data_IF_278464431848
#
_entry.id   IF_278464431848
#
_cell.length_a   1.000
_cell.length_b   1.000
_cell.length_c   1.000
_cell.angle_alpha   90.00
_cell.angle_beta   90.00
_cell.angle_gamma   90.00
#
_symmetry.space_group_name_H-M   'P 1'
#
loop_
_entity.id
_entity.type
_entity.pdbx_description
1 polymer ?
#
# COMPACT_ATOMS: atom_id res chain seq x y z
N UNK A 1 -22.70 0.25 -4.70
CA UNK A 1 -21.34 -1.07 -4.72
C UNK A 1 -21.43 -0.85 -6.41
N UNK A 2 -19.65 -0.67 -6.35
CA UNK A 2 -19.23 -1.02 -7.54
C UNK A 2 -19.05 -2.39 -8.69
N UNK A 3 -19.95 -3.24 -8.79
CA UNK A 3 -20.14 -4.35 -9.37
C UNK A 3 -18.95 -4.82 -10.12
N UNK A 4 -17.75 -5.40 -10.01
CA UNK A 4 -16.69 -6.03 -10.34
C UNK A 4 -17.35 -7.49 -11.29
N UNK A 5 -18.07 -7.22 -12.11
CA UNK A 5 -18.03 -8.60 -13.03
C UNK A 5 -17.48 -8.38 -14.06
N UNK A 6 -16.28 -9.58 -13.89
CA UNK A 6 -14.96 -9.52 -14.84
C UNK A 6 -16.06 -10.19 -16.44
N UNK A 7 -17.04 -11.01 -16.30
CA UNK A 7 -17.34 -11.49 -17.22
C UNK A 7 -18.02 -10.39 -18.66
N UNK A 8 -19.23 -9.53 -17.54
CA UNK A 8 -19.14 -8.31 -18.65
C UNK A 8 -18.37 -7.18 -18.66
N UNK A 9 -16.68 -6.77 -17.93
CA UNK A 9 -15.94 -6.27 -18.61
C UNK A 9 -15.46 -7.16 -19.41
N UNK A 10 -14.95 -7.85 -19.76
CA UNK A 10 -14.52 -8.98 -21.33
C UNK A 10 -15.71 -9.12 -21.84
N UNK A 11 -16.64 -9.12 -21.94
CA UNK A 11 -17.89 -8.91 -22.72
C UNK A 11 -17.81 -7.29 -23.78
N UNK A 12 -17.33 -6.39 -22.91
CA UNK A 12 -16.97 -5.18 -23.49
C UNK A 12 -15.71 -4.50 -24.73
N UNK A 13 -14.84 -5.81 -24.41
CA UNK A 13 -13.52 -5.72 -24.89
C UNK A 13 -13.51 -5.31 -26.44
N UNK A 14 -14.30 -6.64 -26.96
CA UNK A 14 -14.31 -5.83 -28.63
C UNK A 14 -14.67 -4.77 -29.04
N UNK A 15 -15.85 -4.35 -28.69
CA UNK A 15 -16.73 -3.03 -28.80
C UNK A 15 -15.68 -2.03 -28.16
N UNK A 16 -15.35 -1.88 -27.13
CA UNK A 16 -14.54 -0.54 -26.79
C UNK A 16 -13.13 -0.58 -27.78
N UNK A 17 -12.36 -1.84 -27.94
CA UNK A 17 -11.46 -2.03 -29.38
C UNK A 17 -11.93 -1.36 -30.12
N UNK A 18 -12.94 -1.50 -30.62
CA UNK A 18 -13.43 -0.71 -32.02
C UNK A 18 -13.06 0.20 -32.09
N UNK A 19 -13.61 1.13 -30.78
CA UNK A 19 -14.03 2.60 -30.24
C UNK A 19 -12.59 3.57 -29.79
N UNK A 20 -11.98 3.11 -29.79
CA UNK A 20 -10.91 3.71 -28.94
C UNK A 20 -10.37 4.79 -29.31
N UNK A 21 -10.39 4.88 -30.48
CA UNK A 21 -9.70 6.29 -31.32
C UNK A 21 -10.64 6.95 -31.61
N UNK A 22 -11.96 6.94 -30.79
CA UNK A 22 -13.46 8.34 -31.26
C UNK A 22 -13.48 8.56 -29.63
N UNK A 23 -12.87 7.81 -28.99
CA UNK A 23 -12.94 8.74 -27.14
C UNK A 23 -11.85 10.00 -27.19
N UNK A 24 -12.90 10.62 -26.51
CA UNK A 24 -11.34 12.01 -25.94
C UNK A 24 -10.51 11.39 -24.88
N UNK A 25 -9.49 12.06 -24.51
CA UNK A 25 -8.80 11.69 -22.87
C UNK A 25 -9.66 10.87 -21.57
N UNK A 26 -10.62 11.99 -21.37
CA UNK A 26 -11.42 11.03 -20.57
C UNK A 26 -12.10 10.06 -20.42
N UNK A 27 -12.86 10.17 -21.53
CA UNK A 27 -13.15 8.40 -21.80
C UNK A 27 -12.38 7.68 -21.99
N UNK A 28 -11.37 7.87 -22.28
CA UNK A 28 -10.07 6.79 -22.43
C UNK A 28 -9.58 6.89 -20.67
N UNK A 29 -9.56 7.68 -20.01
CA UNK A 29 -9.04 7.37 -18.87
C UNK A 29 -9.96 6.92 -17.60
N UNK A 30 -11.91 6.99 -17.82
CA UNK A 30 -12.37 6.23 -17.60
C UNK A 30 -12.45 4.66 -17.98
N UNK A 31 -12.30 4.40 -18.83
CA UNK A 31 -12.38 2.93 -19.56
C UNK A 31 -10.91 2.29 -18.67
N UNK A 32 -10.05 3.22 -18.91
CA UNK A 32 -8.89 2.44 -17.98
C UNK A 32 -8.74 2.07 -16.91
N UNK A 33 -9.48 3.04 -15.58
CA UNK A 33 -9.78 3.38 -14.71
C UNK A 33 -10.81 1.94 -14.28
N UNK A 34 -11.68 2.07 -14.52
CA UNK A 34 -12.90 1.07 -14.66
C UNK A 34 -12.30 -0.28 -14.82
N UNK A 35 -11.29 -0.98 -16.25
CA UNK A 35 -11.29 -2.26 -16.01
C UNK A 35 -9.75 -2.42 -15.25
N UNK A 36 -9.18 -1.24 -14.32
CA UNK A 36 -8.53 -1.24 -13.47
C UNK A 36 -8.78 -1.64 -12.51
N UNK A 37 -10.03 -1.23 -11.99
CA UNK A 37 -10.63 -1.50 -10.88
C UNK A 37 -11.19 -2.90 -10.84
N UNK A 38 -11.93 -3.46 -11.60
CA UNK A 38 -12.51 -4.39 -12.42
C UNK A 38 -11.66 -5.66 -12.19
N UNK A 39 -10.31 -5.29 -12.05
CA UNK A 39 -9.10 -6.34 -12.29
C UNK A 39 -9.02 -7.20 -13.65
N UNK A 40 -9.86 -6.82 -14.72
CA UNK A 40 -9.28 -7.24 -15.90
C UNK A 40 -8.44 -6.84 -16.74
N UNK A 41 -7.98 -7.72 -17.00
CA UNK A 41 -6.43 -7.63 -18.07
C UNK A 41 -7.19 -8.06 -19.34
N UNK A 42 -7.22 -6.67 -20.45
CA UNK A 42 -7.84 -6.97 -21.50
C UNK A 42 -6.42 -6.16 -22.41
N UNK A 43 -5.64 -6.79 -22.42
CA UNK A 43 -4.20 -6.65 -23.58
C UNK A 43 -4.58 -6.44 -24.74
N UNK A 44 -5.59 -6.88 -25.26
CA UNK A 44 -6.36 -6.29 -26.78
C UNK A 44 -6.93 -4.96 -26.56
N UNK A 45 -7.29 -4.34 -25.55
CA UNK A 45 -7.74 -2.84 -25.44
C UNK A 45 -6.57 -2.28 -25.15
N UNK A 46 -5.66 -2.39 -24.62
CA UNK A 46 -4.61 -1.46 -24.04
C UNK A 46 -3.50 -1.62 -24.78
N UNK A 47 -2.97 -2.57 -25.90
CA UNK A 47 -1.74 -2.86 -26.07
C UNK A 47 -1.79 -2.41 -27.94
N UNK A 48 -3.63 -2.05 -28.61
CA UNK A 48 -3.75 -1.71 -29.87
C UNK A 48 -2.92 -0.19 -30.48
N UNK A 49 -2.25 0.35 -29.36
CA UNK A 49 -2.23 1.52 -29.25
C UNK A 49 -0.67 1.22 -30.08
N UNK A 50 0.18 -0.02 -29.66
CA UNK A 50 1.65 0.24 -29.65
C UNK A 50 1.66 0.20 -31.66
N UNK A 51 0.78 0.39 -32.41
CA UNK A 51 0.99 -0.17 -33.81
C UNK A 51 0.37 1.47 -34.73
N UNK A 52 -0.24 2.30 -33.91
CA UNK A 52 -0.46 3.65 -34.57
C UNK A 52 -0.33 5.04 -34.01
N UNK A 53 0.35 5.05 -32.60
CA UNK A 53 0.27 6.25 -31.70
C UNK A 53 2.18 5.95 -31.48
N UNK A 54 2.94 6.75 -31.35
CA UNK A 54 4.29 6.85 -30.91
C UNK A 54 3.42 6.85 -29.59
N UNK A 55 3.69 6.30 -28.31
CA UNK A 55 3.98 6.85 -27.35
C UNK A 55 3.73 8.21 -27.12
N UNK A 56 3.35 8.70 -25.34
CA UNK A 56 2.95 9.92 -25.42
C UNK A 56 4.56 10.78 -25.35
N UNK A 57 4.45 11.54 -25.87
CA UNK A 57 5.30 12.30 -26.69
C UNK A 57 6.84 12.79 -24.96
N UNK A 58 7.63 12.60 -25.27
CA UNK A 58 8.46 12.34 -23.91
C UNK A 58 8.25 13.55 -22.92
N UNK A 59 8.28 14.63 -23.74
CA UNK A 59 8.13 16.10 -22.94
C UNK A 59 6.24 15.86 -22.55
N UNK A 60 5.51 15.12 -22.86
CA UNK A 60 4.27 15.41 -22.38
C UNK A 60 4.13 14.18 -20.96
N UNK A 61 5.00 12.84 -21.01
CA UNK A 61 5.26 11.56 -20.33
C UNK A 61 5.75 12.71 -19.30
N UNK A 62 6.95 13.24 -19.06
CA UNK A 62 7.53 14.17 -18.21
C UNK A 62 6.69 15.34 -17.39
N UNK A 63 5.46 16.07 -18.57
CA UNK A 63 5.04 16.52 -17.67
C UNK A 63 3.75 15.80 -17.07
N UNK A 64 3.40 15.13 -17.24
CA UNK A 64 2.20 14.06 -16.52
C UNK A 64 2.91 13.66 -15.46
N UNK A 65 4.19 12.90 -15.16
CA UNK A 65 4.71 12.52 -14.23
C UNK A 65 4.87 13.63 -12.90
N UNK A 66 5.53 14.41 -13.80
CA UNK A 66 5.86 15.47 -12.71
C UNK A 66 4.73 16.30 -12.24
N UNK A 67 3.39 16.38 -12.97
CA UNK A 67 1.97 16.86 -12.42
C UNK A 67 1.78 15.69 -11.39
N UNK A 68 1.26 14.60 -11.59
CA UNK A 68 1.44 13.26 -10.85
C UNK A 68 1.75 13.61 -9.27
N UNK A 69 3.55 13.38 -9.36
CA UNK A 69 3.86 13.49 -8.46
C UNK A 69 4.31 14.73 -7.22
N UNK A 70 3.72 15.97 -8.41
CA UNK A 70 4.57 17.12 -7.62
C UNK A 70 3.03 17.84 -5.89
N UNK A 71 1.72 16.87 -6.00
CA UNK A 71 1.41 16.97 -4.90
C UNK A 71 2.26 16.65 -3.40
N UNK A 72 2.47 17.48 -2.49
CA UNK A 72 2.69 17.61 -1.19
C UNK A 72 1.65 16.94 -0.55
N UNK A 73 2.05 15.48 0.24
CA UNK A 73 1.59 14.72 1.11
C UNK A 73 0.91 15.61 2.58
N UNK A 74 -0.73 15.42 2.56
CA UNK A 74 -0.88 15.93 3.90
C UNK A 74 -0.99 14.96 4.71
N UNK A 75 -0.23 14.66 5.82
CA UNK A 75 0.31 13.90 6.63
C UNK A 75 -1.16 14.05 7.49
N UNK A 76 -1.65 12.92 7.90
CA UNK A 76 -2.73 12.75 9.07
C UNK A 76 -2.58 12.65 10.33
N UNK A 77 -3.55 12.72 11.15
CA UNK A 77 -3.20 12.31 12.90
C UNK A 77 -3.25 10.85 12.75
N UNK A 78 -4.16 10.58 12.13
CA UNK A 78 -3.97 8.69 12.00
C UNK A 78 -2.70 8.14 12.13
N UNK A 79 -2.06 8.84 10.84
CA UNK A 79 -0.83 8.18 10.12
C UNK A 79 0.25 8.95 11.23
N UNK A 80 0.47 9.83 11.91
CA UNK A 80 1.08 10.29 12.68
C UNK A 80 1.23 9.34 13.92
N UNK A 81 0.03 9.23 14.52
CA UNK A 81 -0.01 7.66 15.57
C UNK A 81 0.18 6.75 15.10
N UNK A 82 -0.01 6.19 14.43
CA UNK A 82 0.30 4.81 13.53
C UNK A 82 1.86 4.68 13.06
N UNK A 83 2.28 5.50 12.90
CA UNK A 83 4.22 5.84 12.37
C UNK A 83 4.23 6.19 13.96
N UNK A 84 4.09 6.75 15.01
CA UNK A 84 4.52 6.59 16.22
C UNK A 84 4.79 5.51 16.71
N UNK A 85 4.05 4.55 16.44
CA UNK A 85 3.57 3.20 17.32
C UNK A 85 4.57 2.25 16.43
N UNK A 86 4.76 1.93 15.23
CA UNK A 86 5.96 1.73 14.17
C UNK A 86 7.38 2.13 14.96
N UNK A 87 7.22 2.97 15.02
CA UNK A 87 8.71 3.28 15.64
C UNK A 87 9.44 2.87 17.35
N UNK A 88 8.23 3.24 17.88
CA UNK A 88 7.80 2.47 19.30
C UNK A 88 7.94 0.88 19.65
N UNK A 89 7.66 -0.09 18.57
CA UNK A 89 8.02 -1.41 18.41
C UNK A 89 9.59 -1.59 18.19
N UNK A 90 9.87 -0.54 18.14
CA UNK A 90 11.88 -0.53 17.16
C UNK A 90 11.93 -0.95 15.89
N UNK A 91 10.97 -0.35 14.85
CA UNK A 91 11.13 -0.22 13.59
C UNK A 91 11.33 1.14 13.00
N UNK A 92 11.89 1.66 11.79
CA UNK A 92 12.41 2.70 11.44
C UNK A 92 11.41 3.10 10.37
N UNK A 93 10.35 3.45 10.57
CA UNK A 93 9.27 4.21 9.41
C UNK A 93 10.20 5.06 8.42
N UNK A 94 10.11 5.19 7.33
CA UNK A 94 9.97 6.25 6.42
C UNK A 94 8.77 6.99 5.91
N UNK A 95 8.43 7.81 6.22
CA UNK A 95 7.07 8.83 5.57
C UNK A 95 6.74 8.59 4.26
N UNK A 96 6.11 8.81 3.43
CA UNK A 96 5.56 9.69 2.29
C UNK A 96 6.70 9.19 1.21
N UNK A 97 6.80 7.85 1.03
CA UNK A 97 8.27 7.67 0.49
C UNK A 97 7.34 7.61 -1.13
N UNK A 98 8.23 8.59 -1.83
CA UNK A 98 7.88 8.72 -3.59
C UNK A 98 8.38 7.07 -4.14
N UNK A 99 7.56 6.09 -4.73
CA UNK A 99 7.71 5.40 -5.47
C UNK A 99 8.18 5.67 -7.32
N UNK A 100 8.36 4.58 -7.96
CA UNK A 100 8.61 4.86 -9.57
C UNK A 100 7.87 4.77 -10.25
N UNK A 101 6.67 4.38 -9.78
CA UNK A 101 5.07 4.29 -10.24
C UNK A 101 4.64 5.91 -10.02
N UNK A 102 5.64 6.52 -9.90
CA UNK A 102 4.73 8.02 -8.57
C UNK A 102 3.81 8.27 -7.84
N UNK A 103 3.41 6.85 -7.19
CA UNK A 103 2.49 6.61 -6.27
C UNK A 103 3.72 6.93 -4.63
N UNK A 104 3.18 7.79 -3.31
CA UNK A 104 3.61 7.74 -2.33
C UNK A 104 2.82 6.30 -1.07
N UNK A 105 3.67 5.96 -0.70
CA UNK A 105 3.68 5.59 0.09
C UNK A 105 3.50 5.80 1.87
N UNK A 106 2.71 5.87 2.84
CA UNK A 106 2.65 6.62 4.18
C UNK A 106 3.25 6.56 5.26
N UNK A 107 3.79 5.11 4.99
CA UNK A 107 5.25 4.95 5.42
C UNK A 107 5.73 3.58 5.08
N UNK A 108 7.16 3.43 5.24
CA UNK A 108 7.89 1.97 4.82
C UNK A 108 8.66 1.76 5.86
N UNK A 109 8.38 0.15 6.33
CA UNK A 109 9.42 -0.23 7.52
C UNK A 109 9.96 -1.98 6.64
N UNK A 110 11.19 -1.77 7.38
CA UNK A 110 12.03 -3.13 6.94
C UNK A 110 11.50 -4.14 8.16
N UNK A 111 10.99 -5.11 7.76
CA UNK A 111 10.36 -6.86 8.67
C UNK A 111 11.10 -7.66 8.55
N UNK A 112 11.69 -8.28 9.30
CA UNK A 112 12.61 -9.52 8.80
C UNK A 112 13.49 -9.75 8.07
N UNK A 113 14.11 -8.11 7.54
CA UNK A 113 14.95 -8.66 6.54
C UNK A 113 14.18 -7.68 4.77
N UNK A 114 12.69 -7.30 4.81
CA UNK A 114 11.52 -7.24 3.88
C UNK A 114 11.49 -6.11 4.34
N UNK A 115 11.17 -5.54 2.87
CA UNK A 115 10.93 -4.11 3.09
C UNK A 115 9.54 -3.68 3.01
N UNK A 116 8.36 -3.29 3.74
CA UNK A 116 6.99 -3.68 3.76
C UNK A 116 6.09 -2.01 3.59
N UNK A 117 5.64 -2.28 2.72
CA UNK A 117 4.54 -0.48 2.65
C UNK A 117 3.50 -0.99 3.45
N UNK A 118 3.49 0.49 4.54
CA UNK A 118 2.22 0.31 5.40
C UNK A 118 1.27 1.60 5.20
N UNK A 119 -0.20 1.29 4.59
CA UNK A 119 -0.98 2.19 3.73
C UNK A 119 -2.03 2.62 5.01
N UNK A 120 -2.22 3.71 5.29
CA UNK A 120 -2.69 4.49 7.01
C UNK A 120 -4.19 4.96 6.30
N UNK A 121 -4.79 3.71 6.26
CA UNK A 121 -6.34 4.01 5.44
C UNK A 121 -7.68 5.21 5.87
N UNK A 122 -7.66 6.16 5.98
CA UNK A 122 -8.43 7.13 6.40
C UNK A 122 -10.34 6.76 5.81
N UNK A 123 -11.33 7.56 6.42
CA UNK A 123 -12.19 7.62 5.68
C UNK A 123 -12.80 7.30 4.61
N UNK A 124 -11.92 8.42 3.64
CA UNK A 124 -12.02 9.17 2.78
C UNK A 124 -11.62 7.94 1.27
N UNK A 125 -10.59 6.79 1.95
CA UNK A 125 -10.48 5.41 0.96
C UNK A 125 -11.23 4.42 1.11
N UNK A 126 -12.66 4.60 1.36
CA UNK A 126 -13.96 3.56 1.37
C UNK A 126 -14.98 4.32 1.19
N UNK A 127 -15.40 3.51 0.57
CA UNK A 127 -17.06 3.90 0.10
C UNK A 127 -17.77 4.01 1.14
N UNK A 128 -18.41 4.21 1.64
CA UNK A 128 -20.02 4.38 2.91
C UNK A 128 -19.44 3.37 3.80
N UNK A 129 -20.14 3.16 4.60
CA UNK A 129 -20.52 2.20 5.29
C UNK A 129 -19.83 0.28 4.66
N UNK A 130 -19.93 0.51 3.66
CA UNK A 130 -19.35 -0.81 3.10
C UNK A 130 -18.26 -1.03 3.32
N UNK A 131 -17.21 -0.06 3.90
CA UNK A 131 -16.00 -0.19 4.31
C UNK A 131 -14.85 -0.21 3.16
N UNK A 132 -15.81 -0.39 1.76
CA UNK A 132 -15.17 -1.52 0.44
C UNK A 132 -13.95 0.02 -0.33
N UNK A 133 -12.87 -0.38 -0.28
CA UNK A 133 -11.47 0.27 -0.76
C UNK A 133 -12.33 1.12 -1.90
N UNK A 134 -12.12 2.42 -2.06
CA UNK A 134 -11.98 2.96 -3.30
C UNK A 134 -11.41 2.74 -4.55
N UNK A 135 -11.68 3.22 -5.68
CA UNK A 135 -11.42 2.67 -7.13
C UNK A 135 -9.67 3.25 -7.19
N UNK A 136 -9.57 4.57 -6.43
CA UNK A 136 -7.98 5.50 -6.26
C UNK A 136 -7.46 4.29 -5.56
N UNK A 137 -8.28 3.97 -4.46
CA UNK A 137 -6.96 3.26 -3.21
C UNK A 137 -6.63 1.67 -3.56
N UNK A 138 -7.49 0.93 -4.58
CA UNK A 138 -7.30 -0.49 -5.23
C UNK A 138 -6.35 -0.07 -6.81
N UNK A 139 -6.43 0.90 -7.18
CA UNK A 139 -5.56 1.14 -7.99
C UNK A 139 -3.98 1.68 -7.94
N UNK A 140 -3.70 2.19 -7.02
CA UNK A 140 -2.74 3.00 -6.05
C UNK A 140 -2.34 1.75 -5.37
N UNK A 141 -2.48 0.66 -4.45
CA UNK A 141 -2.22 -0.66 -4.34
C UNK A 141 -1.88 -1.53 -5.21
N UNK A 142 -2.17 -1.67 -6.46
CA UNK A 142 -2.35 -2.57 -7.51
C UNK A 142 -0.85 -2.04 -8.21
N UNK A 143 -0.80 -0.71 -8.64
CA UNK A 143 0.18 -0.31 -9.28
C UNK A 143 1.51 -0.54 -8.05
N UNK A 144 1.64 0.10 -6.83
CA UNK A 144 2.88 -0.46 -6.15
C UNK A 144 3.19 -1.76 -5.61
N UNK A 145 2.08 -2.60 -5.70
CA UNK A 145 2.34 -3.75 -5.69
C UNK A 145 3.08 -4.51 -7.34
N UNK A 146 2.62 -4.22 -8.30
CA UNK A 146 3.19 -4.97 -9.41
C UNK A 146 4.41 -4.31 -10.48
N UNK A 147 4.41 -2.87 -9.84
CA UNK A 147 5.49 -1.78 -10.70
C UNK A 147 6.64 -1.82 -9.39
N UNK A 148 6.56 -1.45 -8.51
CA UNK A 148 7.49 -0.97 -7.36
C UNK A 148 7.87 -2.47 -6.86
N UNK A 149 7.00 -3.73 -7.04
CA UNK A 149 7.45 -5.06 -6.25
C UNK A 149 7.15 -4.90 -4.56
N UNK A 150 6.71 -3.82 -3.96
CA UNK A 150 6.44 -3.17 -2.71
C UNK A 150 5.03 -4.36 -2.12
N UNK A 151 5.43 -5.17 -1.71
CA UNK A 151 4.04 -5.91 -0.77
C UNK A 151 3.28 -4.74 0.32
N UNK A 152 2.38 -4.69 0.11
CA UNK A 152 1.56 -3.67 0.66
C UNK A 152 0.49 -4.12 2.24
N UNK A 153 0.79 -3.53 3.64
CA UNK A 153 -0.67 -3.77 4.15
C UNK A 153 -1.38 -2.77 4.57
N UNK A 154 -2.44 -2.79 5.20
CA UNK A 154 -3.40 -1.93 5.25
C UNK A 154 -3.76 -1.38 6.79
N UNK A 155 -3.87 -0.37 7.26
CA UNK A 155 -3.69 0.15 8.76
C UNK A 155 -5.06 0.54 8.60
N UNK A 156 -6.55 -0.19 8.67
CA UNK A 156 -8.00 1.43 8.31
C UNK A 156 -8.41 1.56 9.63
N UNK A 157 -8.57 3.00 9.55
CA UNK A 157 -8.97 3.77 10.78
C UNK A 157 -9.98 3.13 11.59
N UNK A 158 -10.93 2.43 10.74
CA UNK A 158 -11.93 1.99 12.07
C UNK A 158 -11.36 0.61 12.78
N UNK A 159 -10.12 0.07 12.79
CA UNK A 159 -9.92 -1.17 13.10
C UNK A 159 -8.83 -0.15 14.21
N UNK A 160 -7.89 0.46 13.83
CA UNK A 160 -7.54 1.77 14.91
C UNK A 160 -8.15 2.14 15.99
N UNK A 161 -8.72 2.90 15.17
CA UNK A 161 -10.28 3.12 16.27
C UNK A 161 -10.67 2.41 17.53
N UNK A 162 -11.12 1.32 16.84
CA UNK A 162 -11.52 0.31 18.01
C UNK A 162 -10.65 -0.28 18.98
N UNK A 163 -9.32 -0.19 18.83
CA UNK A 163 -7.95 -0.61 19.77
C UNK A 163 -8.36 0.41 20.86
N UNK A 164 -8.91 0.69 21.82
CA UNK A 164 -9.35 1.09 23.20
C UNK A 164 -8.40 2.24 23.22
N UNK A 165 -9.29 3.86 23.01
CA UNK A 165 -7.99 4.88 23.10
C UNK A 165 -7.01 4.92 23.60
N UNK A 166 -6.03 5.39 23.69
CA UNK A 166 -4.33 5.51 24.02
C UNK A 166 -3.92 3.84 24.34
N UNK A 167 -4.27 2.78 24.41
CA UNK A 167 -3.86 1.52 24.94
C UNK A 167 -2.64 1.26 23.67
N UNK A 168 -1.68 1.72 24.04
CA UNK A 168 -0.13 1.74 23.22
C UNK A 168 -0.18 0.52 22.52
N UNK A 169 -0.12 -0.02 23.95
CA UNK A 169 0.37 -1.77 23.71
C UNK A 169 -0.53 -2.51 22.68
N UNK A 170 -2.08 -2.43 23.10
CA UNK A 170 -2.83 -3.17 21.99
C UNK A 170 -2.56 -2.71 20.20
N UNK A 171 -1.93 -1.28 20.33
CA UNK A 171 -1.76 -0.75 18.45
C UNK A 171 -0.76 -1.16 18.48
N UNK A 172 0.75 -1.27 19.34
CA UNK A 172 1.58 -2.16 18.93
C UNK A 172 1.87 -3.37 18.61
N UNK A 173 0.76 -4.39 19.13
CA UNK A 173 0.53 -6.08 19.47
C UNK A 173 -0.07 -6.01 17.46
N UNK A 174 -1.39 -4.99 17.60
CA UNK A 174 -1.78 -5.10 16.12
C UNK A 174 -0.93 -4.86 15.11
N UNK A 175 -0.29 -3.82 14.96
CA UNK A 175 1.06 -4.07 14.36
C UNK A 175 2.12 -4.88 13.99
N UNK A 176 2.35 -5.19 15.52
CA UNK A 176 3.13 -6.67 15.36
C UNK A 176 2.17 -7.88 14.68
N UNK A 177 1.19 -7.84 14.43
CA UNK A 177 0.40 -8.77 14.07
C UNK A 177 0.19 -8.46 12.78
N UNK A 178 -0.35 -7.32 12.48
CA UNK A 178 -0.18 -6.89 10.78
C UNK A 178 0.99 -7.32 10.01
N UNK A 179 2.20 -7.13 10.35
CA UNK A 179 3.61 -7.32 10.18
C UNK A 179 4.36 -8.55 10.23
N UNK A 180 3.81 -9.50 10.59
CA UNK A 180 4.45 -10.72 11.07
C UNK A 180 5.70 -10.41 11.97
N UNK A 181 5.59 -9.24 12.77
CA UNK A 181 6.73 -8.99 13.30
C UNK A 181 6.44 -9.21 15.21
N UNK A 182 7.64 -10.48 15.35
CA UNK A 182 7.71 -10.92 16.38
C UNK A 182 8.87 -10.20 17.53
N UNK A 183 8.87 -9.10 18.23
CA UNK A 183 10.41 -8.97 18.80
C UNK A 183 10.63 -10.13 19.69
N UNK A 184 11.46 -10.20 19.54
CA UNK A 184 12.40 -11.39 20.59
C UNK A 184 12.46 -10.59 21.68
N UNK A 185 12.15 -11.34 23.20
CA UNK A 185 12.49 -10.36 24.19
C UNK A 185 13.98 -10.48 24.28
N UNK A 186 14.94 -8.86 24.11
CA UNK A 186 15.87 -9.45 24.91
C UNK A 186 15.85 -9.90 26.16
N UNK A 187 16.26 -10.95 26.49
CA UNK A 187 16.31 -11.27 27.99
C UNK A 187 17.40 -10.52 28.60
N UNK A 188 17.44 -8.69 29.10
CA UNK A 188 18.17 -8.50 29.94
C UNK A 188 17.35 -8.92 31.51
N UNK A 189 18.19 -10.19 31.67
CA UNK A 189 18.13 -10.31 33.30
C UNK A 189 19.18 -11.45 33.18
N UNK A 190 20.03 -11.97 33.98
CA UNK A 190 20.91 -11.60 35.08
C UNK A 190 21.95 -12.57 35.74
N UNK A 191 22.83 -12.82 35.01
CA UNK A 191 24.02 -13.81 35.26
C UNK A 191 25.62 -13.25 34.89
N UNK A 192 25.89 -12.45 35.88
CA UNK A 192 27.03 -12.22 36.50
C UNK A 192 27.37 -11.71 37.64
N UNK A 193 26.98 -12.67 38.45
CA UNK A 193 27.22 -12.48 39.93
C UNK A 193 28.82 -13.17 40.36
N UNK A 194 29.08 -12.75 40.61
CA UNK A 194 31.36 -13.18 41.36
C UNK A 194 31.59 -14.28 42.22
N UNK A 195 30.03 -14.80 42.82
CA UNK A 195 30.17 -15.48 43.95
C UNK A 195 29.74 -16.91 44.19
N UNK A 196 29.93 -18.14 43.60
CA UNK A 196 29.74 -19.23 43.56
C UNK A 196 30.90 -19.29 43.19
N UNK A 197 31.66 -19.80 44.37
CA UNK A 197 32.72 -21.10 44.64
C UNK A 197 31.71 -22.09 45.36
N UNK A 198 31.71 -23.26 44.85
CA UNK A 198 31.70 -24.57 45.68
C UNK A 198 32.35 -25.51 44.80
N UNK A 199 33.05 -26.69 45.50
CA UNK A 199 33.76 -27.46 44.74
C UNK A 199 32.92 -29.06 45.23
N UNK A 200 33.57 -30.06 44.54
CA UNK A 200 32.79 -31.51 44.62
C UNK A 200 31.69 -31.91 44.07
N UNK A 201 31.86 -32.94 42.96
CA UNK A 201 32.23 -34.39 43.02
C UNK A 201 32.35 -34.77 42.19
N UNK A 202 33.95 -35.73 42.49
CA UNK A 202 34.63 -36.67 41.69
C UNK A 202 33.90 -37.48 40.10
N UNK A 203 34.88 -37.47 39.10
CA UNK A 203 35.43 -38.92 38.85
C UNK A 203 36.47 -38.57 37.58
#
# INVERSE_FOLDING_TARGET
MGITDTQLFLSFVPTAAKLIDSYNNQALANIAWAYTVADVDAPTLFNLRQNSNPGLPIELLDRSYNAFTSEEPTVSKLQCDVVSQLSSIGLNPQEEVLMGSGYRIDAIVEVNGKIVGVEVDGPSHFIDEGRSPTGSTILKRRQVCSVDGIELVSVPYWEWNKLLGKDEVKRQEYLQKLLGYHTQAINKMQDNDPDFIELEDAL
#
